data_IF_703820986610
#
_entry.id   IF_703820986610
#
_cell.length_a   1.000
_cell.length_b   1.000
_cell.length_c   1.000
_cell.angle_alpha   90.00
_cell.angle_beta   90.00
_cell.angle_gamma   90.00
#
_symmetry.space_group_name_H-M   'P 1'
#
loop_
_entity.id
_entity.type
_entity.pdbx_description
1 polymer ?
#
# COMPACT_ATOMS: atom_id res chain seq x y z
N UNK A 1 -6.55 -8.20 -3.59
CA UNK A 1 -4.66 -7.88 -3.47
C UNK A 1 -4.72 -9.29 -2.09
N UNK A 2 -3.73 -10.49 -2.37
CA UNK A 2 -3.68 -11.28 -1.43
C UNK A 2 -2.17 -11.09 -0.56
N UNK A 3 -2.51 -11.28 0.78
CA UNK A 3 -1.23 -10.86 1.81
C UNK A 3 -1.53 -12.71 2.28
N UNK A 4 0.01 -13.21 1.23
CA UNK A 4 0.85 -14.85 1.48
C UNK A 4 2.29 -14.83 2.17
N UNK A 5 1.87 -15.33 3.86
CA UNK A 5 3.28 -15.39 4.82
C UNK A 5 3.48 -17.06 4.38
N UNK A 6 5.19 -16.72 5.27
CA UNK A 6 5.39 -18.06 5.66
C UNK A 6 5.11 -18.69 6.91
N UNK A 7 4.25 -19.98 6.78
CA UNK A 7 3.63 -20.56 7.99
C UNK A 7 5.47 -21.53 8.51
N UNK A 8 5.88 -21.14 9.78
CA UNK A 8 6.75 -21.58 10.28
C UNK A 8 7.08 -23.05 10.78
N UNK A 9 6.05 -23.67 11.28
CA UNK A 9 5.93 -24.96 11.73
C UNK A 9 5.25 -25.74 10.64
N UNK A 10 4.70 -25.80 9.27
CA UNK A 10 4.35 -26.39 8.28
C UNK A 10 5.91 -26.02 7.22
N UNK A 11 6.11 -25.06 7.37
CA UNK A 11 7.05 -24.24 6.28
C UNK A 11 6.33 -24.51 4.89
N UNK A 12 4.91 -24.14 5.05
CA UNK A 12 3.60 -24.01 3.54
C UNK A 12 3.46 -22.57 4.02
N UNK A 13 3.45 -22.11 2.24
CA UNK A 13 2.80 -20.84 2.27
C UNK A 13 1.36 -20.40 2.52
N UNK A 14 1.04 -19.90 3.14
CA UNK A 14 -0.41 -19.61 3.94
C UNK A 14 -1.02 -17.97 3.59
N UNK A 15 -1.95 -18.38 2.71
CA UNK A 15 -2.85 -16.90 2.54
C UNK A 15 -3.19 -16.35 3.96
N UNK A 16 -2.88 -15.14 4.45
CA UNK A 16 -3.03 -14.29 5.84
C UNK A 16 -3.89 -13.81 5.41
N UNK A 17 -4.09 -12.74 4.49
CA UNK A 17 -5.17 -11.98 4.23
C UNK A 17 -5.37 -11.85 3.20
N UNK A 18 -6.55 -11.76 2.13
CA UNK A 18 -7.06 -10.89 1.02
C UNK A 18 -8.34 -9.66 1.20
N UNK A 19 -7.91 -8.16 0.45
CA UNK A 19 -8.55 -7.40 0.17
C UNK A 19 -8.83 -7.05 -1.02
N UNK A 20 -10.12 -6.26 -1.00
CA UNK A 20 -10.78 -5.93 -2.05
C UNK A 20 -9.49 -4.34 -2.52
N UNK A 21 -8.88 -4.86 -3.87
CA UNK A 21 -8.53 -3.38 -4.73
C UNK A 21 -9.19 -2.87 -5.68
N UNK A 22 -9.87 -1.50 -6.35
CA UNK A 22 -10.33 -1.09 -7.43
C UNK A 22 -10.03 -1.86 -8.42
N UNK A 23 -8.34 -1.36 -8.84
CA UNK A 23 -7.89 -1.95 -10.13
C UNK A 23 -6.57 -2.67 -9.47
N UNK A 24 -6.26 -3.53 -10.81
CA UNK A 24 -4.90 -3.98 -10.10
C UNK A 24 -3.60 -2.87 -9.89
N UNK A 25 -3.28 -3.34 -9.12
CA UNK A 25 -1.49 -2.32 -8.18
C UNK A 25 -0.44 -2.51 -9.14
N UNK A 26 0.04 -0.88 -9.23
CA UNK A 26 1.35 -1.19 -10.19
C UNK A 26 2.39 -1.30 -9.41
N UNK A 27 2.52 -1.13 -7.68
CA UNK A 27 3.51 -1.21 -6.56
C UNK A 27 2.91 -1.35 -5.34
N UNK A 28 3.55 -2.19 -4.72
CA UNK A 28 3.36 -2.34 -2.97
C UNK A 28 4.62 -2.54 -1.84
N UNK A 29 4.49 -1.43 -1.30
CA UNK A 29 5.37 -1.88 -0.25
C UNK A 29 4.66 -1.30 1.14
N UNK A 30 5.92 -2.12 2.02
CA UNK A 30 5.38 -2.37 3.57
C UNK A 30 5.83 -0.91 4.22
N UNK A 31 5.65 -0.23 5.36
CA UNK A 31 6.39 0.73 6.08
C UNK A 31 7.84 -0.06 6.58
N UNK A 32 8.50 0.85 6.13
CA UNK A 32 10.05 0.91 6.43
C UNK A 32 10.24 0.59 8.06
N UNK A 33 9.73 0.26 8.66
CA UNK A 33 9.64 -0.09 9.95
C UNK A 33 10.50 -1.17 10.52
N UNK A 34 11.68 -0.76 10.59
CA UNK A 34 12.93 -2.02 11.03
C UNK A 34 13.04 -2.33 12.50
N UNK A 35 12.39 -1.25 13.00
CA UNK A 35 12.17 -1.54 14.69
C UNK A 35 10.53 -2.51 15.85
N UNK A 36 9.87 -2.00 14.58
CA UNK A 36 8.90 -2.27 14.54
C UNK A 36 8.09 -1.38 15.47
N UNK A 37 7.82 -0.31 15.69
CA UNK A 37 7.54 0.83 16.52
C UNK A 37 5.98 1.30 16.00
N UNK A 38 5.96 1.21 14.56
CA UNK A 38 4.36 1.37 13.85
C UNK A 38 4.03 0.35 13.60
N UNK A 39 2.32 0.41 13.28
CA UNK A 39 1.49 -0.53 12.88
C UNK A 39 1.95 -0.98 11.63
N UNK A 40 2.21 -2.23 11.08
CA UNK A 40 2.13 -3.11 10.22
C UNK A 40 1.03 -2.12 8.89
N UNK A 41 1.50 -1.20 7.98
CA UNK A 41 0.96 -0.50 7.40
C UNK A 41 1.48 -0.96 5.56
N UNK A 42 0.44 -1.01 4.95
CA UNK A 42 1.13 -1.76 3.58
C UNK A 42 0.27 -0.46 2.28
N UNK A 43 1.36 0.06 1.76
CA UNK A 43 0.68 1.05 0.29
C UNK A 43 0.80 0.60 -0.66
N UNK A 44 -0.06 0.55 -1.57
CA UNK A 44 -0.39 0.45 -2.88
C UNK A 44 -0.70 1.75 -3.58
N UNK A 45 0.02 1.31 -4.94
CA UNK A 45 -0.32 2.57 -5.74
C UNK A 45 -1.03 1.77 -6.76
N UNK A 46 -2.14 2.27 -8.01
CA UNK A 46 -2.82 2.06 -8.62
C UNK A 46 -3.58 3.40 -9.65
N UNK A 47 -4.87 3.59 -9.26
CA UNK A 47 -5.89 5.01 -9.18
C UNK A 47 -5.30 6.18 -8.70
N UNK A 48 -5.36 5.77 -7.46
CA UNK A 48 -4.74 6.56 -6.11
C UNK A 48 -3.79 5.36 -5.47
N UNK A 49 -3.17 6.40 -4.67
CA UNK A 49 -2.17 5.85 -3.34
C UNK A 49 -3.21 5.50 -2.14
N UNK A 50 -2.93 4.19 -2.00
CA UNK A 50 -3.92 3.62 -0.78
C UNK A 50 -2.69 3.31 0.13
N UNK A 51 -3.38 3.43 1.33
CA UNK A 51 -2.64 2.82 2.57
C UNK A 51 -3.52 2.16 3.37
N UNK A 52 -3.23 0.69 3.60
CA UNK A 52 -3.60 -0.17 4.69
C UNK A 52 -3.18 -0.83 5.81
N UNK A 53 -3.96 -0.46 6.59
CA UNK A 53 -3.31 -1.05 7.61
C UNK A 53 -3.61 -2.90 7.95
N UNK A 54 -2.90 -3.57 8.12
CA UNK A 54 -2.95 -5.03 7.96
C UNK A 54 -3.19 -5.23 9.43
N UNK A 55 -3.89 -5.96 9.73
CA UNK A 55 -3.78 -7.00 10.99
C UNK A 55 -4.00 -8.30 11.28
N UNK A 56 -3.55 -8.78 11.97
CA UNK A 56 -3.91 -10.58 11.99
C UNK A 56 -4.98 -11.21 11.42
N UNK A 57 -6.46 -10.34 11.86
CA UNK A 57 -7.93 -10.97 11.49
C UNK A 57 -8.26 -9.89 10.39
N UNK A 58 -7.71 -8.88 10.05
CA UNK A 58 -8.86 -8.23 8.77
C UNK A 58 -7.68 -6.88 8.09
N UNK A 59 -7.93 -6.88 6.96
CA UNK A 59 -6.44 -5.58 6.48
C UNK A 59 -7.95 -4.33 6.59
N UNK A 60 -7.84 -3.03 6.94
CA UNK A 60 -8.60 -2.37 6.67
C UNK A 60 -8.12 -0.64 5.90
N UNK A 61 -8.34 -0.45 5.30
CA UNK A 61 -8.16 0.97 4.16
C UNK A 61 -7.94 2.29 5.48
N UNK A 62 -6.94 2.67 5.58
CA UNK A 62 -6.41 3.57 6.72
C UNK A 62 -6.58 4.96 5.89
N UNK A 63 -6.02 5.23 5.15
CA UNK A 63 -5.65 6.26 3.77
C UNK A 63 -5.87 6.31 2.57
N UNK A 64 -6.72 7.22 1.84
CA UNK A 64 -6.18 7.47 0.16
C UNK A 64 -5.75 8.59 0.16
N UNK A 65 -5.06 8.47 -0.76
CA UNK A 65 -4.32 9.74 -1.10
C UNK A 65 -5.10 9.89 -2.58
N UNK A 66 -5.69 11.05 -2.47
CA UNK A 66 -6.47 11.86 -3.87
C UNK A 66 -5.81 13.00 -3.71
N UNK A 67 -4.61 13.23 -4.58
CA UNK A 67 -4.00 14.48 -5.39
C UNK A 67 -4.94 15.20 -6.05
N UNK A 68 -6.19 14.40 -6.60
CA UNK A 68 -6.93 15.19 -7.76
C UNK A 68 -8.52 15.89 -6.94
N UNK A 69 -8.26 17.37 -6.54
CA UNK A 69 -9.75 17.68 -6.08
C UNK A 69 -10.49 18.14 -7.07
N UNK A 70 -10.51 17.87 -8.24
CA UNK A 70 -11.55 18.76 -9.38
C UNK A 70 -11.69 17.72 -10.34
N UNK A 71 -11.20 16.34 -10.31
CA UNK A 71 -12.03 15.44 -11.98
C UNK A 71 -11.81 14.43 -11.38
N UNK A 72 -13.35 13.36 -11.07
CA UNK A 72 -13.17 11.99 -11.23
C UNK A 72 -12.31 11.19 -11.90
N UNK A 73 -11.26 11.45 -12.98
CA UNK A 73 -10.15 10.94 -13.52
C UNK A 73 -9.20 11.42 -13.49
N UNK A 74 -8.37 10.56 -12.96
CA UNK A 74 -6.75 10.96 -12.20
C UNK A 74 -6.06 9.53 -13.06
N UNK A 75 -4.95 9.96 -14.05
CA UNK A 75 -3.96 9.17 -14.46
C UNK A 75 -3.91 8.24 -13.37
N UNK A 76 -3.72 6.88 -13.59
CA UNK A 76 -3.03 6.08 -12.74
C UNK A 76 -1.20 6.40 -12.35
N UNK A 77 -1.01 5.75 -10.84
CA UNK A 77 0.16 5.98 -10.24
C UNK A 77 1.03 5.39 -10.83
N UNK A 78 2.13 5.17 -11.63
CA UNK A 78 3.35 4.64 -11.68
C UNK A 78 3.87 3.82 -11.14
N UNK A 79 4.30 4.73 -10.02
CA UNK A 79 5.16 4.32 -8.71
C UNK A 79 4.89 5.05 -7.45
N UNK A 80 5.41 4.96 -6.43
CA UNK A 80 5.59 5.53 -5.28
C UNK A 80 7.08 5.35 -4.43
N UNK A 81 7.10 5.71 -3.79
CA UNK A 81 8.52 5.16 -2.90
C UNK A 81 8.13 5.75 -1.20
N UNK A 82 8.43 5.15 -0.21
CA UNK A 82 7.95 5.38 1.51
C UNK A 82 9.58 5.44 2.00
N UNK A 83 9.83 6.54 2.72
CA UNK A 83 11.29 6.80 3.13
C UNK A 83 11.88 6.31 4.25
N UNK A 84 12.74 5.43 3.88
CA UNK A 84 13.57 4.41 5.56
C UNK A 84 13.73 5.43 6.60
N UNK A 85 14.54 6.41 6.23
CA UNK A 85 14.75 6.89 7.31
C UNK A 85 13.58 8.07 8.09
N UNK A 86 13.07 8.83 7.50
CA UNK A 86 11.27 8.87 7.85
C UNK A 86 10.12 8.63 7.24
N UNK A 87 9.99 7.45 7.99
CA UNK A 87 8.43 6.52 7.58
C UNK A 87 7.50 7.53 7.32
N UNK A 88 7.13 8.92 7.97
CA UNK A 88 5.83 9.85 8.05
C UNK A 88 6.02 10.48 6.27
N UNK A 89 7.26 10.20 5.92
CA UNK A 89 7.12 10.48 3.98
C UNK A 89 7.09 9.66 3.14
N UNK A 90 6.32 9.35 2.47
CA UNK A 90 6.02 8.89 0.99
C UNK A 90 6.09 9.73 0.06
N UNK A 91 6.18 9.41 -1.00
CA UNK A 91 6.54 10.41 -2.68
C UNK A 91 5.88 9.41 -3.44
N UNK A 92 4.83 9.87 -4.38
CA UNK A 92 4.16 9.26 -5.57
C UNK A 92 4.95 9.97 -6.88
N UNK A 93 4.42 8.90 -7.87
CA UNK A 93 4.78 9.28 -9.22
C UNK A 93 3.67 8.95 -10.35
N UNK A 94 3.04 9.64 -11.23
CA UNK A 94 2.70 9.58 -12.43
C UNK A 94 2.89 10.01 -13.43
N UNK A 95 1.86 9.12 -14.66
CA UNK A 95 2.07 10.19 -15.76
C UNK A 95 1.72 11.18 -16.09
N UNK A 96 0.52 11.89 -14.93
CA UNK A 96 -0.33 12.74 -15.46
C UNK A 96 0.76 13.92 -15.05
N UNK A 97 0.97 14.64 -15.97
CA UNK A 97 2.29 16.23 -14.82
C UNK A 97 1.18 17.24 -14.67
N UNK A 98 -0.05 17.29 -14.27
CA UNK A 98 -0.95 17.87 -13.49
C UNK A 98 -0.11 17.27 -11.94
N UNK A 99 0.81 18.11 -11.54
CA UNK A 99 0.95 18.21 -9.59
C UNK A 99 0.43 19.61 -9.53
#
# INVERSE_FOLDING_TARGET
>A
VQLVGLDEESSEFICRNTFDHPYPTTKLMWIPDTKGVYPDLLATSGDYLRVWRVGETETRLECLLNNNKNSDFCAPLTSFDWNEVDPYLLGTSSIDTTC
#
